data_IF_281911181213
#
_entry.id   IF_281911181213
#
_cell.length_a   1.000
_cell.length_b   1.000
_cell.length_c   1.000
_cell.angle_alpha   90.00
_cell.angle_beta   90.00
_cell.angle_gamma   90.00
#
_symmetry.space_group_name_H-M   'P 1'
#
loop_
_entity.id
_entity.type
_entity.pdbx_description
1 polymer ?
#
# COMPACT_ATOMS: atom_id res chain seq x y z
N UNK A 1 7.70 -0.43 -9.51
CA UNK A 1 6.47 -0.13 -8.54
C UNK A 1 7.26 0.08 -7.10
N UNK A 2 8.32 -0.74 -6.41
CA UNK A 2 8.46 -0.67 -5.32
C UNK A 2 9.17 0.51 -4.42
N UNK A 3 10.09 1.03 -5.78
CA UNK A 3 10.52 2.04 -5.09
C UNK A 3 9.63 3.67 -4.99
N UNK A 4 8.50 3.57 -5.92
CA UNK A 4 7.56 4.53 -5.74
C UNK A 4 6.74 4.26 -4.69
N UNK A 5 6.52 3.37 -4.35
CA UNK A 5 5.39 3.13 -3.46
C UNK A 5 5.89 3.53 -2.08
N UNK A 6 7.46 2.96 -1.55
CA UNK A 6 7.96 3.69 -0.54
C UNK A 6 8.18 4.92 -0.71
N UNK A 7 8.84 5.47 -1.93
CA UNK A 7 9.03 7.28 -1.64
C UNK A 7 7.43 7.77 -1.83
N UNK A 8 6.66 7.37 -2.09
CA UNK A 8 5.02 7.74 -1.62
C UNK A 8 4.71 7.53 -0.08
N UNK A 9 5.29 6.59 0.24
CA UNK A 9 4.77 6.11 1.97
C UNK A 9 5.52 7.37 2.79
N UNK A 10 6.73 7.45 2.14
CA UNK A 10 7.80 8.64 3.19
C UNK A 10 7.47 9.79 2.77
N UNK A 11 6.91 10.62 1.43
CA UNK A 11 6.34 11.65 1.19
C UNK A 11 4.73 11.87 2.08
N UNK A 12 4.44 11.12 2.08
CA UNK A 12 3.07 11.21 3.09
C UNK A 12 3.03 11.14 4.24
N UNK A 13 4.03 10.52 4.90
CA UNK A 13 4.17 10.15 6.02
C UNK A 13 5.43 10.16 6.49
N UNK A 14 6.14 11.24 6.67
CA UNK A 14 7.42 11.09 7.29
C UNK A 14 8.21 10.44 8.40
N UNK A 15 7.37 10.33 9.63
CA UNK A 15 7.47 9.42 10.86
C UNK A 15 7.24 7.96 10.61
N UNK A 16 6.55 7.77 9.25
CA UNK A 16 7.03 6.23 9.58
C UNK A 16 7.84 5.63 8.67
N UNK A 17 8.17 4.24 9.22
CA UNK A 17 9.25 3.20 8.85
C UNK A 17 8.84 2.37 8.72
N UNK A 18 9.31 1.23 7.94
CA UNK A 18 8.84 -0.52 8.08
C UNK A 18 8.89 -0.78 8.93
N UNK A 19 10.22 -0.62 9.83
CA UNK A 19 10.76 -1.86 10.77
C UNK A 19 9.82 -1.34 12.01
N UNK A 20 8.64 0.10 12.12
CA UNK A 20 7.85 0.06 12.89
C UNK A 20 6.81 -1.38 13.68
N UNK A 21 6.70 -1.95 12.66
CA UNK A 21 5.58 -3.05 13.36
C UNK A 21 5.21 -3.99 11.91
N UNK A 22 4.47 -5.15 11.89
CA UNK A 22 4.00 -5.85 10.88
C UNK A 22 3.16 -5.21 10.11
N UNK A 23 3.21 -5.68 8.88
CA UNK A 23 2.58 -4.62 7.71
C UNK A 23 1.25 -5.39 7.25
N UNK A 24 0.25 -5.57 7.06
CA UNK A 24 -0.55 -5.60 6.36
C UNK A 24 -1.25 -5.72 4.44
N UNK A 25 -1.05 -6.64 3.61
CA UNK A 25 -1.31 -6.28 2.25
C UNK A 25 -2.26 -7.33 1.88
N UNK A 26 -3.79 -6.55 1.57
CA UNK A 26 -4.70 -7.31 0.63
C UNK A 26 -4.22 -7.00 -0.66
N UNK A 27 -4.53 -8.49 -1.35
CA UNK A 27 -4.28 -8.76 -2.67
C UNK A 27 -3.20 -9.64 -3.03
N UNK A 28 -2.95 -10.60 -4.43
CA UNK A 28 -1.65 -11.15 -4.60
C UNK A 28 -1.49 -10.70 -6.00
N UNK A 29 -1.49 -9.74 -6.62
CA UNK A 29 -1.40 -9.34 -7.84
C UNK A 29 -0.06 -9.18 -8.09
N UNK A 30 0.39 -8.53 -8.94
CA UNK A 30 1.39 -7.83 -9.67
C UNK A 30 2.00 -6.52 -9.19
N UNK A 31 1.36 -5.89 -8.55
CA UNK A 31 1.28 -4.58 -7.04
C UNK A 31 1.88 -4.94 -5.75
N UNK A 32 0.64 -5.97 -5.21
CA UNK A 32 1.47 -7.01 -3.89
C UNK A 32 2.72 -7.40 -4.32
N UNK A 33 2.94 -7.87 -5.26
CA UNK A 33 4.39 -8.74 -5.50
C UNK A 33 5.44 -7.55 -5.30
N UNK A 34 5.27 -6.19 -5.99
CA UNK A 34 6.48 -5.44 -5.96
C UNK A 34 6.47 -4.83 -4.15
N UNK A 35 5.46 -4.44 -3.38
CA UNK A 35 4.77 -3.96 -2.33
C UNK A 35 5.58 -5.10 -1.35
N UNK A 36 5.68 -6.17 -1.54
CA UNK A 36 5.97 -7.07 -0.27
C UNK A 36 7.26 -7.29 -0.61
N UNK A 37 8.30 -7.06 -1.89
CA UNK A 37 9.44 -7.06 -1.55
C UNK A 37 10.22 -5.78 -1.05
N UNK A 38 9.35 -4.65 -1.24
CA UNK A 38 9.81 -3.29 -0.84
C UNK A 38 9.63 -3.16 0.54
N UNK A 39 9.11 -3.67 0.71
CA UNK A 39 8.74 -3.88 2.58
C UNK A 39 9.18 -4.91 3.29
N UNK A 40 9.82 -5.67 2.97
CA UNK A 40 10.91 -6.41 3.16
C UNK A 40 12.27 -6.23 2.79
N UNK A 41 12.75 -4.71 2.22
CA UNK A 41 13.73 -5.08 1.57
C UNK A 41 14.08 -3.69 2.85
N UNK A 42 13.03 -2.89 3.20
CA UNK A 42 13.01 -2.02 4.03
C UNK A 42 12.96 -2.30 5.32
N UNK A 43 13.30 -3.83 5.51
CA UNK A 43 13.02 -4.37 7.12
C UNK A 43 11.95 -4.58 7.57
N UNK A 44 10.35 -5.09 6.98
CA UNK A 44 9.36 -4.72 7.76
C UNK A 44 9.77 -6.22 8.48
N UNK A 45 9.17 -6.42 9.86
CA UNK A 45 9.63 -7.23 10.90
C UNK A 45 8.92 -8.97 10.29
N UNK A 46 7.04 -8.43 9.51
CA UNK A 46 6.50 -9.52 9.32
C UNK A 46 5.51 -8.97 8.46
N UNK A 47 4.90 -9.23 7.29
CA UNK A 47 4.25 -9.23 6.38
C UNK A 47 3.12 -10.06 6.19
N UNK A 48 2.15 -9.71 6.96
CA UNK A 48 0.67 -10.63 6.91
C UNK A 48 -0.07 -10.40 5.66
N UNK A 49 -0.23 -11.50 4.24
CA UNK A 49 -0.85 -11.27 3.28
C UNK A 49 -1.97 -12.16 3.25
N UNK A 50 -3.13 -11.07 3.21
CA UNK A 50 -4.79 -11.87 2.79
C UNK A 50 -4.71 -11.17 1.12
N UNK A 51 -5.67 -12.66 0.57
CA UNK A 51 -6.26 -12.46 -0.27
C UNK A 51 -7.66 -13.31 -1.06
N UNK A 52 -8.39 -13.08 -0.91
CA UNK A 52 -9.76 -13.24 -1.45
C UNK A 52 -9.36 -14.86 -2.36
N UNK A 53 -8.47 -15.10 -2.88
CA UNK A 53 -8.09 -16.85 -3.40
C UNK A 53 -6.45 -17.29 -2.64
N UNK A 54 -6.48 -17.87 -1.67
CA UNK A 54 -5.77 -18.18 -0.74
C UNK A 54 -4.20 -18.60 -1.47
N UNK A 55 -5.02 -19.74 -3.04
CA UNK A 55 -3.30 -20.33 -3.17
C UNK A 55 -2.46 -19.27 -4.20
N UNK A 56 -3.41 -18.46 -4.34
CA UNK A 56 -2.64 -17.09 -4.94
C UNK A 56 -1.28 -16.80 -3.79
N UNK A 57 -2.10 -15.99 -2.83
CA UNK A 57 -1.11 -15.47 -1.58
C UNK A 57 -0.25 -16.30 -1.38
N UNK A 58 -0.35 -17.80 -1.14
CA UNK A 58 0.83 -19.08 -0.75
C UNK A 58 1.41 -18.84 -1.83
N UNK A 59 1.56 -19.00 -3.22
CA UNK A 59 2.18 -19.11 -4.23
C UNK A 59 3.05 -18.15 -4.34
N UNK A 60 2.26 -16.56 -3.90
CA UNK A 60 3.00 -15.37 -3.93
C UNK A 60 4.37 -15.22 -2.34
N UNK A 61 3.77 -15.80 -1.54
CA UNK A 61 4.41 -16.20 -0.23
C UNK A 61 5.79 -17.29 -0.23
N UNK A 62 5.39 -17.92 -0.78
CA UNK A 62 6.58 -18.86 -1.50
C UNK A 62 7.87 -18.52 -2.53
N UNK A 63 7.03 -17.84 -3.41
CA UNK A 63 8.03 -17.32 -4.73
C UNK A 63 9.04 -15.98 -3.45
N UNK A 64 8.85 -15.32 -2.56
CA UNK A 64 9.00 -14.39 -2.66
C UNK A 64 10.05 -14.83 -1.02
N UNK A 65 9.43 -15.59 -0.71
CA UNK A 65 10.06 -16.12 1.07
C UNK A 65 9.99 -14.78 1.86
N UNK A 66 11.24 -14.66 2.73
CA UNK A 66 11.63 -13.70 3.72
C UNK A 66 9.84 -13.73 4.65
N UNK A 67 9.77 -12.49 5.39
CA UNK A 67 9.15 -12.10 6.50
C UNK A 67 7.27 -12.39 6.40
N UNK A 68 7.01 -13.15 5.52
CA UNK A 68 5.98 -13.16 4.67
C UNK A 68 4.72 -14.44 5.20
N UNK A 69 3.88 -13.99 5.91
CA UNK A 69 2.62 -14.91 6.70
C UNK A 69 1.26 -14.78 5.86
N UNK A 70 1.01 -15.79 5.30
CA UNK A 70 -0.24 -15.94 4.91
C UNK A 70 -1.68 -16.21 5.82
N UNK A 71 -2.36 -15.06 5.47
CA UNK A 71 -3.64 -14.78 6.19
C UNK A 71 -4.99 -15.64 5.19
N UNK A 72 -5.23 -16.41 6.33
CA UNK A 72 -7.16 -16.53 5.89
C UNK A 72 -8.04 -15.63 5.35
N UNK A 73 -8.50 -15.36 3.97
CA UNK A 73 -9.37 -14.26 3.94
C UNK A 73 -10.43 -13.86 4.88
N UNK A 74 -11.34 -15.02 5.78
CA UNK A 74 -12.04 -15.19 6.70
C UNK A 74 -11.38 -13.97 7.94
N UNK A 75 -10.13 -14.31 8.07
CA UNK A 75 -9.21 -13.65 9.92
C UNK A 75 -8.70 -12.85 8.81
N UNK A 76 -8.67 -11.89 7.81
CA UNK A 76 -7.96 -10.37 7.69
C UNK A 76 -8.70 -9.24 8.11
N UNK A 77 -9.39 -9.19 8.63
CA UNK A 77 -9.43 -8.51 9.87
C UNK A 77 -9.08 -8.60 10.95
N UNK A 78 -8.67 -9.18 11.77
CA UNK A 78 -8.06 -9.82 12.92
C UNK A 78 -6.37 -9.51 12.51
N UNK A 79 -6.46 -10.47 11.36
CA UNK A 79 -4.83 -9.79 11.06
C UNK A 79 -4.28 -8.51 11.10
N UNK A 80 -5.28 -7.62 11.21
CA UNK A 80 -4.81 -5.59 11.46
C UNK A 80 -4.32 -6.03 12.96
N UNK A 81 -5.06 -6.65 13.78
CA UNK A 81 -4.73 -6.47 14.87
C UNK A 81 -2.62 -6.26 15.25
N UNK A 82 -2.48 -4.89 16.22
CA UNK A 82 -0.99 -4.74 16.40
C UNK A 82 -0.11 -4.46 14.82
N UNK A 83 -0.87 -4.10 13.81
CA UNK A 83 -0.32 -4.17 12.33
C UNK A 83 0.47 -2.38 12.50
N UNK A 84 1.48 -2.08 11.87
CA UNK A 84 2.05 -0.22 11.83
C UNK A 84 1.83 0.45 10.68
N UNK A 85 0.87 -0.88 9.44
CA UNK A 85 0.56 -0.13 8.28
C UNK A 85 -0.44 -1.38 7.67
N UNK A 86 -1.34 -0.63 6.59
CA UNK A 86 -2.14 -1.66 6.05
C UNK A 86 -2.19 -1.41 4.52
N UNK A 87 -2.10 -1.83 3.76
CA UNK A 87 -1.77 -1.69 2.13
C UNK A 87 -2.72 -2.21 1.28
N UNK A 88 -3.52 -1.71 0.66
CA UNK A 88 -4.64 -2.47 0.03
C UNK A 88 -3.90 -2.36 -1.61
N UNK A 89 -3.89 -3.49 -2.17
CA UNK A 89 -2.90 -3.48 -3.39
C UNK A 89 -4.30 -4.41 -4.32
N UNK A 90 -5.56 -4.43 -3.54
CA UNK A 90 -6.53 -4.45 -5.03
C UNK A 90 -6.89 -3.88 -5.63
N UNK A 91 -7.93 -3.87 -6.54
CA UNK A 91 -8.95 -2.70 -7.66
C UNK A 91 -9.87 -2.56 -6.75
N UNK A 92 -10.39 -3.60 -5.71
CA UNK A 92 -11.35 -2.73 -4.50
C UNK A 92 -11.13 -1.35 -4.32
N UNK A 93 -12.55 -0.72 -4.18
CA UNK A 93 -12.55 1.17 -3.95
C UNK A 93 -12.40 1.70 -5.20
N UNK A 94 -11.86 1.16 -6.31
CA UNK A 94 -11.63 2.05 -8.08
C UNK A 94 -12.72 2.07 -8.42
N UNK A 95 -13.35 3.22 -9.07
CA UNK A 95 -14.61 3.76 -9.63
C UNK A 95 -15.04 2.53 -10.34
N UNK A 96 -15.94 2.03 -9.91
CA UNK A 96 -16.92 0.67 -11.10
C UNK A 96 -16.55 -0.21 -10.14
N UNK A 97 -15.86 -0.17 -9.05
CA UNK A 97 -15.85 -1.42 -8.76
C UNK A 97 -16.20 -1.67 -6.96
N UNK A 98 -16.65 -2.57 -6.51
CA UNK A 98 -16.92 -2.42 -5.04
C UNK A 98 -15.95 -1.60 -4.01
N UNK A 99 -16.44 -1.18 -3.19
CA UNK A 99 -15.62 -1.05 -1.66
C UNK A 99 -14.81 -2.59 -1.52
N UNK A 100 -13.07 -2.09 -0.69
CA UNK A 100 -13.12 -3.48 0.03
C UNK A 100 -14.00 -3.52 1.17
N UNK A 101 -13.98 -4.58 1.17
CA UNK A 101 -14.74 -5.50 2.58
C UNK A 101 -13.86 -5.54 3.60
N UNK A 102 -13.55 -5.10 4.51
CA UNK A 102 -12.54 -4.89 5.49
C UNK A 102 -12.78 -4.09 6.46
N UNK A 103 -13.23 -4.66 7.96
CA UNK A 103 -13.76 -3.85 9.31
C UNK A 103 -12.32 -3.62 9.35
N UNK A 104 -11.94 -2.63 10.34
CA UNK A 104 -10.86 -1.68 10.86
C UNK A 104 -10.64 -1.66 12.36
N UNK A 105 -11.63 -2.52 13.38
CA UNK A 105 -11.77 -2.25 14.45
C UNK A 105 -10.42 -2.43 14.94
N UNK A 106 -9.99 -3.87 14.52
CA UNK A 106 -8.85 -4.28 15.18
C UNK A 106 -7.34 -3.69 14.67
N UNK A 107 -7.50 -2.34 13.79
CA UNK A 107 -6.42 -1.85 13.40
C UNK A 107 -6.33 -0.69 14.06
N UNK A 108 -5.03 -0.85 15.07
CA UNK A 108 -4.62 0.39 15.67
C UNK A 108 -4.53 1.67 15.35
N UNK A 109 -4.97 3.15 16.33
CA UNK A 109 -5.84 4.09 15.55
C UNK A 109 -3.82 4.71 15.02
N UNK A 110 -2.97 4.13 15.42
CA UNK A 110 -1.81 5.23 14.57
C UNK A 110 -1.18 4.36 13.08
N UNK A 111 -1.49 3.10 13.44
CA UNK A 111 -1.11 2.17 11.93
C UNK A 111 -1.50 3.49 11.14
N UNK A 112 -0.52 3.47 9.96
CA UNK A 112 -0.63 3.90 8.59
C UNK A 112 -1.65 3.15 6.91
N UNK A 113 -2.40 3.76 6.81
CA UNK A 113 -3.46 3.31 6.00
C UNK A 113 -3.34 3.86 4.60
N UNK A 114 -2.44 2.69 3.77
CA UNK A 114 -2.42 3.38 1.95
C UNK A 114 -3.44 2.37 1.69
N UNK A 115 -3.83 3.04 0.16
CA UNK A 115 -4.80 3.09 -0.42
C UNK A 115 -3.92 2.66 -2.04
N UNK A 116 -3.16 1.57 -2.96
CA UNK A 116 -2.69 2.07 -4.65
C UNK A 116 -3.99 2.52 -5.76
N UNK A 117 -4.90 2.53 -5.14
CA UNK A 117 -6.01 3.02 -6.07
C UNK A 117 -5.72 4.44 -6.08
N UNK A 118 -5.68 5.35 -7.02
CA UNK A 118 -5.93 6.45 -7.18
C UNK A 118 -7.07 7.17 -7.58
N UNK A 119 -8.18 6.92 -7.93
CA UNK A 119 -8.82 6.65 -9.26
C UNK A 119 -10.45 5.77 -8.38
N UNK A 120 -11.30 6.57 -7.43
CA UNK A 120 -11.17 7.74 -6.86
C UNK A 120 -9.72 8.30 -6.18
N UNK A 121 -9.60 9.66 -5.66
CA UNK A 121 -8.13 9.77 -5.05
C UNK A 121 -8.63 9.77 -3.35
N UNK A 122 -9.57 9.48 -2.48
CA UNK A 122 -9.97 8.90 -1.62
C UNK A 122 -10.95 8.18 -1.64
N UNK A 123 -10.50 6.71 -1.40
CA UNK A 123 -11.31 5.58 -1.26
C UNK A 123 -11.97 5.26 -0.47
N UNK A 124 -13.35 4.64 -0.21
CA UNK A 124 -13.55 4.14 1.17
C UNK A 124 -12.83 3.82 2.35
N UNK A 125 -11.52 2.96 1.48
CA UNK A 125 -10.55 2.64 2.82
C UNK A 125 -9.84 3.64 3.23
N UNK A 126 -9.38 4.80 2.63
CA UNK A 126 -8.88 5.80 2.77
C UNK A 126 -9.87 6.62 3.88
N UNK A 127 -11.13 6.92 3.45
CA UNK A 127 -11.88 7.30 3.89
C UNK A 127 -12.10 7.29 5.74
N UNK A 128 -12.79 5.87 5.10
CA UNK A 128 -13.00 4.99 6.61
C UNK A 128 -11.94 5.00 7.80
N UNK A 129 -10.78 4.98 7.15
CA UNK A 129 -9.47 5.15 8.45
C UNK A 129 -9.25 6.01 8.57
N UNK A 130 -9.54 7.65 7.67
CA UNK A 130 -9.37 9.17 8.11
C UNK A 130 -10.14 9.44 9.34
N UNK A 131 -11.57 8.68 9.22
CA UNK A 131 -12.51 8.82 10.00
C UNK A 131 -12.69 8.40 11.41
N UNK A 132 -11.49 7.41 11.65
CA UNK A 132 -10.73 6.64 12.67
C UNK A 132 -9.84 7.79 13.59
N UNK A 133 -9.50 8.24 12.65
CA UNK A 133 -8.01 9.06 12.99
C UNK A 133 -6.63 8.45 12.30
N UNK A 134 -6.53 7.48 12.06
CA UNK A 134 -5.70 6.72 11.13
C UNK A 134 -4.43 7.93 9.93
N UNK A 135 -3.44 8.06 10.57
CA UNK A 135 -3.15 8.49 8.67
C UNK A 135 -3.28 7.94 7.67
N UNK A 136 -2.93 8.14 6.65
CA UNK A 136 -3.47 7.82 5.44
C UNK A 136 -2.25 8.86 4.22
N UNK A 137 -1.87 7.48 3.11
CA UNK A 137 -1.80 7.93 2.17
C UNK A 137 -2.51 7.24 0.86
N UNK A 138 -2.30 7.98 -0.07
CA UNK A 138 -3.56 7.75 -1.78
C UNK A 138 -2.33 7.33 -2.68
N UNK A 139 -2.99 6.30 -3.26
CA UNK A 139 -2.06 5.72 -4.64
C UNK A 139 -1.39 6.81 -5.57
N UNK A 140 -2.06 7.99 -5.87
CA UNK A 140 -1.16 8.81 -6.58
C UNK A 140 -0.02 9.03 -6.27
N UNK A 141 0.70 9.47 -5.27
CA UNK A 141 2.01 9.14 -5.21
C UNK A 141 2.84 8.01 -5.72
N UNK A 142 2.58 6.91 -5.39
CA UNK A 142 3.02 5.98 -5.73
C UNK A 142 3.51 6.06 -7.53
N UNK A 143 2.12 6.33 -8.49
CA UNK A 143 2.52 6.72 -9.63
C UNK A 143 3.27 7.95 -10.28
N UNK A 144 3.43 8.67 -9.55
CA UNK A 144 4.35 10.06 -9.77
C UNK A 144 5.70 9.34 -9.51
N UNK A 145 6.08 8.64 -8.53
CA UNK A 145 7.12 8.42 -8.06
C UNK A 145 7.99 6.91 -8.75
N UNK A 146 7.24 6.25 -8.95
CA UNK A 146 7.55 5.10 -9.99
C UNK A 146 8.06 5.70 -11.34
N UNK A 147 7.16 6.71 -11.87
CA UNK A 147 8.21 6.93 -13.08
C UNK A 147 8.80 7.58 -13.18
N UNK A 148 9.73 8.24 -11.83
CA UNK A 148 11.14 8.97 -11.80
C UNK A 148 12.32 8.14 -12.25
N UNK A 149 12.87 6.85 -12.17
CA UNK A 149 13.35 5.95 -12.83
C UNK A 149 13.47 6.15 -14.33
N UNK A 150 12.84 5.65 -14.75
CA UNK A 150 12.46 5.41 -16.09
C UNK A 150 12.07 7.02 -16.96
N UNK A 151 11.82 7.93 -16.10
CA UNK A 151 12.30 9.36 -17.30
C UNK A 151 13.72 9.90 -17.32
N UNK A 152 14.52 9.52 -15.66
CA UNK A 152 15.92 9.92 -15.42
C UNK A 152 16.78 8.82 -16.79
N UNK A 153 16.35 7.68 -17.01
CA UNK A 153 16.98 6.88 -17.65
C UNK A 153 17.02 7.32 -19.09
N UNK A 154 15.48 7.86 -19.47
CA UNK A 154 15.63 8.28 -20.56
C UNK A 154 16.01 9.85 -20.94
N UNK A 155 15.91 10.84 -20.13
CA UNK A 155 15.93 12.34 -20.74
C UNK A 155 17.45 12.98 -19.36
N UNK A 156 17.86 12.14 -18.67
CA UNK A 156 19.11 12.27 -18.24
C UNK A 156 18.86 13.36 -16.79
N UNK A 157 17.66 13.36 -16.37
CA UNK A 157 17.04 14.45 -15.72
C UNK A 157 15.98 13.60 -14.84
N UNK A 158 16.49 13.98 -13.13
CA UNK A 158 15.65 13.19 -12.46
C UNK A 158 14.30 13.97 -11.84
N UNK A 159 13.40 13.65 -12.14
CA UNK A 159 12.21 14.77 -12.14
C UNK A 159 11.66 14.76 -10.88
N UNK A 160 11.29 16.08 -10.01
CA UNK A 160 11.06 16.24 -8.86
C UNK A 160 9.51 16.06 -8.47
N UNK A 161 9.23 15.06 -7.81
CA UNK A 161 7.83 14.90 -7.35
C UNK A 161 7.47 15.78 -6.21
N UNK A 162 6.67 17.07 -7.01
CA UNK A 162 6.34 18.04 -5.70
C UNK A 162 4.68 18.26 -6.02
N UNK A 163 3.92 19.20 -5.28
CA UNK A 163 2.82 19.23 -5.77
C UNK A 163 2.34 20.07 -6.14
N UNK A 164 3.27 20.86 -7.12
CA UNK A 164 2.69 21.47 -8.55
C UNK A 164 2.32 20.01 -9.69
N UNK A 165 3.58 19.26 -9.65
CA UNK A 165 3.36 18.11 -10.31
C UNK A 165 2.00 16.90 -10.21
N UNK A 166 1.85 16.93 -8.76
CA UNK A 166 0.69 16.21 -8.18
C UNK A 166 -0.55 17.01 -8.73
N UNK A 167 -0.78 18.44 -8.41
CA UNK A 167 -1.89 19.31 -8.82
C UNK A 167 -2.11 19.16 -10.73
N UNK A 168 -1.34 18.98 -11.41
CA UNK A 168 -1.18 19.22 -13.09
C UNK A 168 -1.70 17.47 -13.02
N UNK A 169 -1.53 16.58 -12.30
CA UNK A 169 -1.89 15.24 -12.89
C UNK A 169 -3.41 14.75 -12.39
N UNK A 170 -4.05 15.74 -11.17
CA UNK A 170 -5.07 15.80 -10.82
C UNK A 170 -5.97 16.70 -11.88
N UNK A 171 -5.84 17.23 -12.20
CA UNK A 171 -6.17 18.22 -13.12
C UNK A 171 -6.80 19.46 -12.30
N UNK A 172 -6.07 20.28 -10.96
CA UNK A 172 -6.47 21.04 -10.13
C UNK A 172 -5.62 22.21 -10.49
#
# INVERSE_FOLDING_TARGET
>A
DGFGFLANLQAGAPAWSAGAGPAVVIGAGGAARAVIVALADAGAPEIRLANRTRARAETLAAELGGPVTVVDWADRAAALDGAALLVNTTTEGMVGRPALDLPLDALPADALVNDIVYVPLETPLLAAAKARGNPVVDGVGMLLHQARPGFEAWFGVAPVVDAALRAAVLGA
#
